data_IF_743449407143
#
_entry.id   IF_743449407143
#
_cell.length_a   1.000
_cell.length_b   1.000
_cell.length_c   1.000
_cell.angle_alpha   90.00
_cell.angle_beta   90.00
_cell.angle_gamma   90.00
#
_symmetry.space_group_name_H-M   'P 1'
#
loop_
_entity.id
_entity.type
_entity.pdbx_description
1 polymer ?
#
# COMPACT_ATOMS: atom_id res chain seq x y z
N UNK A 1 10.69 -19.89 -3.44
CA UNK A 1 10.74 -19.62 -2.07
C UNK A 1 9.43 -19.79 -1.57
N UNK A 2 9.38 -20.57 -0.31
CA UNK A 2 8.01 -21.11 0.47
C UNK A 2 7.50 -19.89 1.58
N UNK A 3 6.54 -20.03 1.43
CA UNK A 3 5.14 -19.45 2.10
C UNK A 3 5.31 -18.64 3.47
N UNK A 4 6.00 -19.61 4.17
CA UNK A 4 6.22 -20.14 5.74
C UNK A 4 7.49 -18.66 5.95
N UNK A 5 8.15 -18.58 5.15
CA UNK A 5 9.31 -18.16 4.69
C UNK A 5 9.14 -16.21 4.95
N UNK A 6 8.11 -16.31 4.66
CA UNK A 6 7.57 -14.75 3.96
C UNK A 6 6.78 -14.33 5.22
N UNK A 7 5.69 -15.26 5.75
CA UNK A 7 5.23 -15.31 7.46
C UNK A 7 6.18 -14.61 8.30
N UNK A 8 7.48 -15.48 8.37
CA UNK A 8 8.49 -15.27 9.26
C UNK A 8 9.31 -14.34 9.09
N UNK A 9 9.71 -13.71 8.07
CA UNK A 9 10.15 -12.28 8.03
C UNK A 9 9.31 -11.00 8.00
N UNK A 10 8.26 -11.15 8.12
CA UNK A 10 7.33 -10.19 8.45
C UNK A 10 6.98 -10.03 9.95
N UNK A 11 6.63 -10.87 10.35
CA UNK A 11 6.83 -11.39 11.70
C UNK A 11 8.15 -10.69 12.40
N UNK A 12 9.59 -11.10 12.35
CA UNK A 12 10.60 -10.76 12.48
C UNK A 12 10.84 -9.01 12.18
N UNK A 13 10.02 -8.57 11.48
CA UNK A 13 9.99 -7.42 10.88
C UNK A 13 9.26 -6.41 11.97
N UNK A 14 8.25 -6.88 12.64
CA UNK A 14 7.81 -6.27 13.46
C UNK A 14 8.19 -6.22 14.69
N UNK A 15 8.93 -7.93 14.89
CA UNK A 15 9.78 -7.83 16.69
C UNK A 15 10.85 -6.44 16.56
N UNK A 16 11.25 -6.67 15.24
CA UNK A 16 12.79 -5.19 15.17
C UNK A 16 12.76 -3.90 15.01
N UNK A 17 10.97 -3.48 14.42
CA UNK A 17 11.12 -2.54 14.91
C UNK A 17 10.34 -1.83 16.09
N UNK A 18 9.38 -2.89 16.71
CA UNK A 18 8.92 -2.52 18.05
C UNK A 18 9.98 -2.17 19.17
N UNK A 19 10.81 -3.22 19.21
CA UNK A 19 12.18 -3.46 19.81
C UNK A 19 13.35 -1.86 19.46
N UNK A 20 13.10 -1.35 18.81
CA UNK A 20 14.11 -0.14 18.03
C UNK A 20 12.96 0.92 17.73
N UNK A 21 13.72 1.73 18.94
CA UNK A 21 12.68 2.76 19.19
C UNK A 21 12.74 4.27 17.90
N UNK A 22 13.53 3.91 17.15
CA UNK A 22 13.89 4.53 16.22
C UNK A 22 13.07 4.46 15.00
N UNK A 23 12.81 2.84 14.93
CA UNK A 23 11.73 2.32 14.13
C UNK A 23 10.46 2.38 14.12
N UNK A 24 10.38 2.15 15.55
CA UNK A 24 8.98 2.17 16.27
C UNK A 24 8.47 3.75 15.89
N UNK A 25 9.54 4.60 16.05
CA UNK A 25 8.61 5.59 16.04
C UNK A 25 8.12 6.19 14.54
N UNK A 26 8.50 5.45 13.36
CA UNK A 26 8.35 5.50 12.08
C UNK A 26 7.23 4.89 11.65
N UNK A 27 7.18 3.99 12.25
CA UNK A 27 5.71 3.01 11.66
C UNK A 27 4.88 3.90 12.49
N UNK A 28 4.83 4.10 13.91
CA UNK A 28 3.66 5.40 14.47
C UNK A 28 3.63 6.45 13.46
N UNK A 29 4.82 7.16 12.83
CA UNK A 29 4.00 8.18 12.19
C UNK A 29 3.70 7.90 10.60
N UNK A 30 3.80 6.95 10.02
CA UNK A 30 3.39 6.48 9.22
C UNK A 30 1.68 6.23 9.42
N UNK A 31 1.55 5.91 10.27
CA UNK A 31 0.39 5.55 10.61
C UNK A 31 -0.67 6.83 10.70
N UNK A 32 -0.42 7.14 11.85
CA UNK A 32 -0.55 8.32 12.01
C UNK A 32 -1.09 9.52 10.78
N UNK A 33 0.00 9.64 9.90
CA UNK A 33 -0.13 10.17 8.64
C UNK A 33 -1.08 10.10 7.99
N UNK A 34 -1.34 8.61 7.82
CA UNK A 34 -2.26 7.72 6.73
C UNK A 34 -3.41 8.28 7.20
N UNK A 35 -3.67 8.09 8.60
CA UNK A 35 -5.55 8.25 9.87
C UNK A 35 -5.95 9.81 9.63
N UNK A 36 -4.46 10.87 9.71
CA UNK A 36 -4.94 12.10 9.33
C UNK A 36 -5.45 12.55 8.51
N UNK A 37 -4.55 12.25 7.26
CA UNK A 37 -4.97 12.52 5.55
C UNK A 37 -6.89 11.73 5.45
N UNK A 38 -6.97 10.70 5.98
CA UNK A 38 -7.96 10.04 5.51
C UNK A 38 -9.05 10.95 6.10
N UNK A 39 -9.01 10.99 7.62
CA UNK A 39 -10.19 12.20 8.48
C UNK A 39 -10.48 13.15 7.67
N UNK A 40 -9.50 14.06 7.85
CA UNK A 40 -9.09 15.50 6.70
C UNK A 40 -9.90 15.15 5.24
N UNK A 41 -9.74 14.43 4.66
CA UNK A 41 -10.51 14.19 2.95
C UNK A 41 -11.93 13.69 3.51
N UNK A 42 -12.18 12.58 4.31
CA UNK A 42 -13.56 12.56 4.47
C UNK A 42 -14.15 13.56 5.29
N UNK A 43 -14.02 13.99 6.36
CA UNK A 43 -14.38 15.04 7.00
C UNK A 43 -14.55 16.37 5.66
N UNK A 44 -13.69 17.09 4.94
CA UNK A 44 -13.95 18.05 4.26
C UNK A 44 -15.22 17.43 2.89
N UNK A 45 -15.04 16.40 2.63
CA UNK A 45 -16.02 15.34 1.63
C UNK A 45 -17.44 15.57 2.06
N UNK A 46 -17.67 15.54 3.85
CA UNK A 46 -19.42 15.68 4.68
C UNK A 46 -19.44 16.86 4.58
N UNK A 47 -18.64 18.15 4.80
CA UNK A 47 -18.84 19.82 4.78
C UNK A 47 -19.34 19.95 3.58
N UNK A 48 -18.45 19.27 2.14
CA UNK A 48 -18.88 20.37 1.09
C UNK A 48 -20.21 19.52 0.17
N UNK A 49 -20.90 18.12 0.76
CA UNK A 49 -21.41 17.13 0.58
C UNK A 49 -23.04 17.68 -0.03
N UNK A 50 -23.50 18.62 0.91
CA UNK A 50 -24.60 19.50 0.18
C UNK A 50 -24.10 20.66 -1.14
N UNK A 51 -23.11 20.98 -1.24
CA UNK A 51 -22.83 21.57 -2.24
C UNK A 51 -22.45 21.02 -3.41
N UNK A 52 -22.07 19.68 -3.67
CA UNK A 52 -21.77 19.09 -4.33
C UNK A 52 -22.86 18.37 -5.00
N UNK A 53 -23.71 17.89 -4.30
CA UNK A 53 -25.27 17.59 -4.34
C UNK A 53 -25.31 18.45 -5.20
N UNK A 54 -26.24 19.77 -5.25
CA UNK A 54 -26.64 20.78 -5.55
C UNK A 54 -26.15 20.97 -6.64
N UNK A 55 -25.14 20.79 -7.23
CA UNK A 55 -24.12 21.27 -8.14
C UNK A 55 -25.11 20.20 -9.58
N UNK A 56 -24.88 18.99 -9.06
CA UNK A 56 -25.46 17.63 -9.93
C UNK A 56 -26.97 17.95 -9.85
N UNK A 57 -27.90 17.99 -8.63
CA UNK A 57 -28.94 17.96 -9.04
C UNK A 57 -29.81 19.13 -7.48
N UNK A 58 -30.57 20.58 -7.95
CA UNK A 58 -30.80 20.99 -7.05
C UNK A 58 -32.24 20.32 -6.18
N UNK A 59 -32.51 20.94 -4.83
CA UNK A 59 -33.97 20.09 -4.21
C UNK A 59 -34.74 20.34 -4.74
N UNK A 60 -35.91 19.49 -4.72
CA UNK A 60 -36.94 19.56 -5.84
C UNK A 60 -37.86 19.58 -4.42
N UNK A 61 -38.93 20.13 -5.02
CA UNK A 61 -40.34 20.88 -4.36
C UNK A 61 -41.23 19.95 -4.18
N UNK A 62 -41.27 19.04 -5.20
CA UNK A 62 -42.54 17.57 -5.04
C UNK A 62 -41.97 16.64 -4.26
N UNK A 63 -43.09 15.94 -3.89
CA UNK A 63 -42.69 14.99 -2.35
C UNK A 63 -41.93 13.43 -3.44
N UNK A 64 -42.89 13.59 -4.57
CA UNK A 64 -42.39 12.26 -5.04
C UNK A 64 -41.04 12.41 -5.47
N UNK A 65 -40.36 13.59 -6.34
CA UNK A 65 -39.11 13.78 -6.33
C UNK A 65 -38.32 14.13 -5.43
N UNK A 66 -38.80 14.22 -4.06
CA UNK A 66 -37.91 14.61 -3.04
C UNK A 66 -37.36 13.24 -2.69
N UNK A 67 -38.31 12.42 -2.22
CA UNK A 67 -37.56 10.68 -2.46
C UNK A 67 -36.55 10.19 -3.06
N UNK A 68 -36.63 10.42 -4.26
CA UNK A 68 -36.04 10.26 -5.00
C UNK A 68 -34.56 11.07 -5.44
N UNK A 69 -34.54 12.28 -4.85
CA UNK A 69 -33.41 13.67 -4.49
C UNK A 69 -32.28 12.67 -2.81
N UNK A 70 -33.53 12.37 -2.32
CA UNK A 70 -32.78 11.55 -0.83
C UNK A 70 -32.10 10.66 -1.08
N UNK A 71 -32.66 9.13 -2.01
CA UNK A 71 -32.27 8.06 -2.31
C UNK A 71 -30.37 8.26 -3.65
N UNK A 72 -30.88 9.31 -4.33
CA UNK A 72 -29.50 9.68 -4.92
C UNK A 72 -28.47 10.44 -4.24
N UNK A 73 -28.42 11.30 -3.52
CA UNK A 73 -27.70 11.81 -2.30
C UNK A 73 -27.23 11.04 -1.37
N UNK A 74 -27.75 9.79 -0.76
CA UNK A 74 -27.31 8.84 -0.15
C UNK A 74 -26.11 7.99 -1.25
N UNK A 75 -26.77 7.74 -2.63
CA UNK A 75 -25.71 7.05 -3.11
C UNK A 75 -24.36 7.85 -3.93
N UNK A 76 -24.78 9.21 -3.73
CA UNK A 76 -23.91 10.19 -4.33
C UNK A 76 -22.72 10.29 -2.65
N UNK A 77 -23.02 10.27 -1.75
CA UNK A 77 -22.54 10.77 -0.67
C UNK A 77 -21.44 9.46 -0.62
N UNK A 78 -22.25 7.96 -0.71
CA UNK A 78 -20.80 6.67 -0.65
C UNK A 78 -20.58 6.77 -1.40
N UNK A 79 -20.68 7.36 -2.88
CA UNK A 79 -19.64 6.82 -3.73
C UNK A 79 -18.57 8.32 -3.24
N UNK A 80 -18.51 9.36 -2.71
CA UNK A 80 -17.87 10.45 -2.99
C UNK A 80 -16.92 9.73 -1.52
N UNK A 81 -17.09 9.43 -0.96
CA UNK A 81 -16.51 8.50 0.38
C UNK A 81 -15.77 7.52 0.23
N UNK A 82 -15.99 6.55 -0.88
CA UNK A 82 -15.36 5.46 -1.13
C UNK A 82 -14.48 5.88 -2.34
N UNK A 83 -14.70 7.19 -3.17
CA UNK A 83 -13.67 7.84 -3.95
C UNK A 83 -12.74 8.52 -3.40
N UNK A 84 -12.76 9.18 -2.09
CA UNK A 84 -11.75 10.29 -0.89
C UNK A 84 -10.97 9.20 -0.79
N UNK A 85 -11.35 7.79 0.12
CA UNK A 85 -10.89 6.49 0.49
C UNK A 85 -9.70 5.76 -0.38
N UNK A 86 -9.94 6.12 -1.93
CA UNK A 86 -8.84 5.22 -2.59
C UNK A 86 -8.21 6.77 -2.71
N UNK A 87 -8.63 7.87 -2.48
CA UNK A 87 -7.89 9.45 -3.03
C UNK A 87 -6.78 9.38 -2.35
N UNK A 88 -7.24 9.63 -0.78
CA UNK A 88 -6.64 9.27 0.24
C UNK A 88 -5.75 8.11 0.27
N UNK A 89 -6.05 6.94 0.33
CA UNK A 89 -4.90 5.53 -0.46
C UNK A 89 -4.01 6.01 -1.34
N UNK A 90 -4.71 6.51 -2.47
CA UNK A 90 -3.20 6.76 -3.37
C UNK A 90 -2.52 7.75 -3.12
N UNK A 91 -2.63 9.07 -2.52
CA UNK A 91 -1.73 10.31 -1.71
C UNK A 91 -0.86 9.73 -0.51
N UNK A 92 -1.61 8.92 0.30
CA UNK A 92 -1.02 8.28 1.24
C UNK A 92 0.24 7.17 0.80
N UNK A 93 -0.06 6.34 -0.09
CA UNK A 93 1.56 5.01 -0.81
C UNK A 93 1.97 6.23 -1.71
N UNK A 94 1.69 6.93 -2.72
CA UNK A 94 2.70 8.06 -3.22
C UNK A 94 3.74 8.51 -2.33
N UNK A 95 3.06 9.61 -1.48
CA UNK A 95 3.59 10.53 -0.87
C UNK A 95 4.50 10.09 0.33
N UNK A 96 4.24 9.35 0.96
CA UNK A 96 4.30 8.74 2.23
C UNK A 96 5.34 7.04 1.99
N UNK A 97 4.74 6.48 1.11
CA UNK A 97 5.67 5.46 0.99
C UNK A 97 7.07 5.39 0.63
N UNK A 98 7.10 6.47 -0.32
CA UNK A 98 8.11 6.78 -0.82
C UNK A 98 9.28 7.58 0.25
N UNK A 99 8.62 8.30 1.06
CA UNK A 99 9.45 8.75 1.81
C UNK A 99 9.79 7.89 3.62
N UNK A 100 8.66 7.89 3.82
CA UNK A 100 8.68 7.04 5.74
C UNK A 100 9.33 5.49 5.56
N UNK A 101 8.70 4.94 4.27
CA UNK A 101 9.01 3.73 3.88
C UNK A 101 10.51 3.46 3.46
N UNK A 102 10.95 4.49 2.91
CA UNK A 102 12.37 3.91 2.45
C UNK A 102 13.39 4.51 3.44
N UNK A 103 13.07 5.77 4.35
CA UNK A 103 13.59 5.71 5.88
C UNK A 103 13.62 4.25 6.45
N UNK A 104 12.57 3.56 6.72
CA UNK A 104 12.27 2.53 7.79
C UNK A 104 13.90 1.65 6.89
N UNK A 105 13.45 1.33 5.81
CA UNK A 105 14.48 0.70 4.94
C UNK A 105 15.65 0.78 5.09
N UNK A 106 16.13 2.59 4.98
CA UNK A 106 17.45 2.41 5.15
C UNK A 106 18.39 2.43 6.33
N UNK A 107 17.02 2.24 7.43
CA UNK A 107 17.33 2.37 9.12
C UNK A 107 17.66 0.74 9.41
N UNK A 108 17.02 0.20 9.14
CA UNK A 108 16.67 -1.49 8.86
C UNK A 108 18.05 -1.80 8.53
N UNK A 109 18.56 -1.17 7.16
CA UNK A 109 19.78 -0.96 6.57
C UNK A 109 21.15 -1.22 7.23
N UNK A 110 21.11 -0.13 7.71
CA UNK A 110 22.30 0.42 8.72
C UNK A 110 22.44 -0.30 9.72
N UNK A 111 21.45 -0.67 10.38
CA UNK A 111 21.34 -1.26 11.80
C UNK A 111 21.96 -2.71 11.34
N UNK A 112 21.63 -3.47 10.59
CA UNK A 112 22.16 -4.68 9.76
C UNK A 112 23.44 -4.92 9.36
N UNK A 113 23.91 -4.06 8.17
CA UNK A 113 24.98 -3.99 7.46
C UNK A 113 26.00 -2.79 8.40
N UNK A 114 25.86 -1.97 9.01
CA UNK A 114 26.64 -0.89 9.00
C UNK A 114 26.25 0.56 7.83
N UNK A 115 25.82 -0.35 6.93
CA UNK A 115 25.96 0.86 5.79
C UNK A 115 24.80 0.72 4.83
N UNK A 116 24.30 2.04 4.54
CA UNK A 116 23.29 1.30 3.00
C UNK A 116 23.68 2.15 1.74
N UNK A 117 23.47 1.20 1.03
CA UNK A 117 23.92 0.63 -0.18
C UNK A 117 22.85 1.83 -1.14
N UNK A 118 23.73 2.91 -1.54
CA UNK A 118 23.01 3.71 -2.86
C UNK A 118 23.40 3.32 -3.80
N UNK A 119 22.82 4.26 -4.55
CA UNK A 119 23.64 4.24 -5.87
C UNK A 119 24.39 5.42 -6.15
N UNK A 120 25.87 5.52 -6.36
CA UNK A 120 26.76 6.49 -6.19
C UNK A 120 26.80 7.49 -7.22
N UNK A 121 26.70 8.78 -6.93
CA UNK A 121 26.91 10.05 -8.16
C UNK A 121 25.38 10.50 -8.35
N UNK A 122 24.18 9.98 -7.46
CA UNK A 122 23.01 10.31 -7.89
C UNK A 122 22.52 11.67 -6.95
N UNK A 123 22.21 12.29 -6.92
CA UNK A 123 21.32 13.25 -6.43
C UNK A 123 20.31 13.19 -5.54
N UNK A 124 19.77 13.16 -4.08
CA UNK A 124 18.48 13.02 -3.62
C UNK A 124 17.51 13.28 -3.72
N UNK A 125 17.28 14.40 -4.83
CA UNK A 125 16.19 14.95 -5.68
C UNK A 125 15.80 14.06 -7.17
N UNK A 126 17.07 13.63 -7.52
CA UNK A 126 16.86 12.63 -8.69
C UNK A 126 16.38 11.57 -8.01
N UNK A 127 17.13 11.03 -7.35
CA UNK A 127 16.28 9.81 -6.62
C UNK A 127 14.94 9.59 -5.90
N UNK A 128 14.28 10.57 -5.46
CA UNK A 128 13.33 11.08 -5.11
C UNK A 128 12.10 10.85 -6.28
N UNK A 129 12.31 11.68 -7.02
CA UNK A 129 11.97 11.74 -8.66
C UNK A 129 11.71 10.60 -9.07
N UNK A 130 12.61 9.90 -9.16
CA UNK A 130 12.24 8.76 -9.82
C UNK A 130 11.79 7.87 -8.89
N UNK A 131 11.93 7.92 -7.75
CA UNK A 131 11.00 6.72 -6.87
C UNK A 131 9.77 7.31 -6.92
N UNK A 132 9.08 8.46 -7.25
CA UNK A 132 7.55 8.59 -7.02
C UNK A 132 7.12 8.40 -8.65
N UNK A 133 7.91 8.69 -9.61
CA UNK A 133 7.54 8.62 -10.75
C UNK A 133 7.29 6.85 -10.43
N UNK A 134 7.74 5.90 -10.12
CA UNK A 134 8.09 4.47 -10.35
C UNK A 134 7.14 4.23 -9.53
N UNK A 135 6.50 5.35 -8.47
CA UNK A 135 5.18 4.64 -7.50
C UNK A 135 4.06 4.72 -7.80
N UNK A 136 3.89 5.76 -8.88
CA UNK A 136 2.15 5.66 -9.59
C UNK A 136 1.95 4.42 -9.92
N UNK A 137 2.32 3.99 -11.37
CA UNK A 137 2.09 2.67 -12.11
C UNK A 137 2.57 1.49 -11.05
N UNK A 138 3.19 1.37 -10.03
CA UNK A 138 2.96 0.36 -8.65
C UNK A 138 1.49 0.65 -8.00
N UNK A 139 1.33 1.79 -7.72
CA UNK A 139 0.36 1.93 -6.98
C UNK A 139 -1.02 2.16 -7.99
N UNK A 140 -1.24 2.55 -8.46
CA UNK A 140 -2.40 2.17 -9.89
C UNK A 140 -2.55 1.16 -10.38
N UNK A 141 -1.64 0.16 -10.99
CA UNK A 141 -1.80 -1.04 -11.29
C UNK A 141 -2.74 -2.16 -10.88
N UNK A 142 -2.42 -2.57 -9.01
CA UNK A 142 -2.93 -2.77 -8.41
C UNK A 142 -4.66 -2.76 -8.45
N UNK A 143 -4.64 -1.24 -8.36
CA UNK A 143 -6.12 -0.44 -8.34
C UNK A 143 -7.46 -0.70 -9.37
N UNK A 144 -6.62 -0.32 -10.29
CA UNK A 144 -7.00 -1.05 -11.97
C UNK A 144 -7.44 -2.42 -12.04
N UNK A 145 -6.41 -3.74 -11.74
CA UNK A 145 -6.99 -4.39 -11.88
C UNK A 145 -7.96 -5.44 -10.65
N UNK A 146 -7.94 -4.42 -9.31
CA UNK A 146 -9.65 -5.05 -8.79
C UNK A 146 -10.17 -4.30 -9.12
N UNK A 147 -10.13 -3.31 -9.94
CA UNK A 147 -11.54 -2.65 -10.41
C UNK A 147 -12.30 -3.30 -11.19
N UNK A 148 -11.00 -3.83 -12.22
CA UNK A 148 -11.79 -4.88 -13.33
C UNK A 148 -12.32 -6.26 -13.22
N UNK A 149 -11.69 -6.88 -12.02
CA UNK A 149 -11.97 -7.84 -11.56
C UNK A 149 -13.47 -7.57 -10.44
N UNK A 150 -13.38 -6.85 -10.01
CA UNK A 150 -14.55 -6.41 -8.60
C UNK A 150 -15.87 -6.34 -10.19
N UNK A 151 -15.93 -5.33 -11.43
CA UNK A 151 -16.51 -5.28 -12.17
C UNK A 151 -17.25 -7.11 -12.97
N UNK A 152 -16.22 -7.87 -13.22
CA UNK A 152 -16.20 -8.94 -13.83
C UNK A 152 -17.07 -10.04 -12.78
N UNK A 153 -16.87 -9.37 -11.29
CA UNK A 153 -17.89 -10.60 -10.42
C UNK A 153 -18.94 -9.82 -10.74
N UNK A 154 -19.31 -8.95 -10.52
CA UNK A 154 -20.91 -8.70 -10.77
C UNK A 154 -21.68 -9.16 -11.82
N UNK A 155 -20.86 -9.80 -12.86
CA UNK A 155 -21.91 -10.07 -14.22
C UNK A 155 -21.28 -12.09 -14.07
N UNK A 156 -20.90 -12.64 -12.95
CA UNK A 156 -21.25 -14.15 -12.96
C UNK A 156 -21.14 -14.46 -11.28
N UNK A 157 -22.00 -15.47 -11.36
CA UNK A 157 -22.26 -16.12 -10.18
C UNK A 157 -20.86 -16.56 -9.26
N UNK A 158 -19.82 -16.74 -10.20
CA UNK A 158 -18.56 -16.73 -9.71
C UNK A 158 -18.48 -15.71 -8.20
N UNK A 159 -19.52 -14.93 -7.55
CA UNK A 159 -18.64 -13.10 -7.10
C UNK A 159 -17.93 -13.87 -5.59
N UNK A 160 -18.12 -14.61 -4.91
CA UNK A 160 -17.71 -15.29 -3.75
C UNK A 160 -15.63 -15.76 -4.03
N UNK A 161 -15.93 -16.49 -4.98
CA UNK A 161 -14.52 -16.88 -5.35
C UNK A 161 -13.87 -15.73 -5.97
N UNK A 162 -14.12 -15.24 -6.66
CA UNK A 162 -13.76 -13.72 -7.36
C UNK A 162 -13.34 -13.15 -5.75
N UNK A 163 -13.84 -12.22 -4.95
CA UNK A 163 -13.47 -12.02 -3.55
C UNK A 163 -12.27 -12.19 -3.01
N UNK A 164 -12.50 -13.72 -2.84
CA UNK A 164 -11.13 -14.45 -2.19
C UNK A 164 -9.75 -14.61 -2.93
N UNK A 165 -10.26 -14.65 -4.47
CA UNK A 165 -9.01 -14.40 -4.95
C UNK A 165 -8.66 -12.47 -5.09
N UNK A 166 -9.76 -11.53 -5.22
CA UNK A 166 -9.21 -10.32 -5.07
C UNK A 166 -7.79 -10.16 -3.75
N UNK A 167 -8.60 -10.64 -2.73
CA UNK A 167 -7.94 -10.69 -0.84
C UNK A 167 -6.99 -11.25 -1.26
N UNK A 168 -6.29 -12.13 -2.10
CA UNK A 168 -5.02 -13.00 -2.87
C UNK A 168 -4.10 -12.09 -3.42
N UNK A 169 -4.88 -11.51 -4.46
CA UNK A 169 -3.78 -10.32 -5.25
C UNK A 169 -3.30 -9.04 -4.57
N UNK A 170 -4.22 -8.50 -3.63
CA UNK A 170 -4.24 -7.34 -3.06
C UNK A 170 -3.29 -7.82 -1.96
N UNK A 171 -3.38 -8.71 -1.17
CA UNK A 171 -1.89 -8.90 0.01
C UNK A 171 -0.40 -9.12 -0.76
N UNK A 172 -0.82 -10.01 -2.20
CA UNK A 172 0.43 -10.11 -2.93
C UNK A 172 1.24 -8.50 -3.52
N UNK A 173 0.46 -8.05 -3.69
CA UNK A 173 0.93 -6.23 -3.98
C UNK A 173 1.30 -5.24 -3.18
N UNK A 174 0.38 -6.00 -1.94
CA UNK A 174 0.61 -5.28 -0.24
C UNK A 174 2.30 -5.65 -0.04
N UNK A 175 2.66 -6.83 -0.07
CA UNK A 175 3.75 -7.60 0.29
C UNK A 175 4.81 -6.78 -0.61
N UNK A 176 4.49 -6.62 -2.26
CA UNK A 176 5.72 -6.39 -2.95
C UNK A 176 5.56 -4.83 -2.77
N UNK A 177 4.79 -3.90 -2.64
CA UNK A 177 5.53 -2.83 -1.93
C UNK A 177 6.38 -2.55 -0.89
N UNK A 178 6.13 -3.01 -0.21
CA UNK A 178 7.67 -2.85 1.10
C UNK A 178 8.72 -3.94 0.61
N UNK A 179 8.62 -4.98 -0.57
CA UNK A 179 9.95 -5.79 -0.83
C UNK A 179 10.82 -5.16 -1.60
N UNK A 180 9.95 -4.02 -2.35
CA UNK A 180 10.42 -3.40 -3.84
C UNK A 180 11.16 -1.94 -3.36
N UNK A 181 11.09 -2.34 -1.63
CA UNK A 181 11.87 -0.52 -1.35
C UNK A 181 13.52 -0.46 -2.07
N UNK A 182 13.96 -1.49 -1.71
CA UNK A 182 15.48 -2.18 -1.87
C UNK A 182 16.30 -1.64 -3.50
N UNK A 183 15.20 -2.81 -4.42
CA UNK A 183 15.03 -2.78 -5.57
C UNK A 183 14.49 -1.75 -6.45
N UNK A 184 13.80 -0.73 -5.88
CA UNK A 184 13.32 0.37 -5.96
C UNK A 184 14.69 1.85 -6.11
N UNK A 185 15.31 1.67 -5.09
CA UNK A 185 16.74 2.41 -4.60
C UNK A 185 17.76 2.44 -5.22
N UNK A 186 17.57 1.66 -5.74
CA UNK A 186 18.84 1.07 -6.72
C UNK A 186 18.52 0.73 -7.74
N UNK A 187 17.76 1.77 -8.41
CA UNK A 187 17.05 2.59 -9.46
C UNK A 187 16.67 1.50 -10.92
N UNK A 188 16.27 0.21 -10.11
CA UNK A 188 16.54 -0.75 -11.19
C UNK A 188 15.05 -1.34 -11.87
N UNK A 189 14.99 -1.09 -13.11
CA UNK A 189 13.95 -1.02 -14.09
C UNK A 189 13.19 -2.29 -13.47
N UNK A 190 11.67 -1.43 -13.63
CA UNK A 190 10.25 -1.91 -13.30
C UNK A 190 10.27 -3.47 -14.07
N UNK A 191 10.58 -3.59 -14.94
CA UNK A 191 10.37 -5.10 -15.65
C UNK A 191 11.60 -6.27 -14.57
N UNK A 192 12.09 -5.59 -14.28
CA UNK A 192 12.90 -6.53 -13.51
C UNK A 192 12.32 -6.49 -12.04
N UNK A 193 11.81 -5.52 -11.56
CA UNK A 193 11.30 -5.57 -10.62
C UNK A 193 10.03 -6.74 -10.52
N UNK A 194 8.82 -6.25 -11.23
CA UNK A 194 8.34 -7.37 -11.68
C UNK A 194 8.54 -8.79 -11.72
N UNK A 195 9.72 -8.95 -12.35
CA UNK A 195 10.14 -10.57 -12.71
C UNK A 195 10.37 -11.07 -11.17
N UNK A 196 11.24 -10.30 -10.38
CA UNK A 196 11.22 -10.52 -8.49
C UNK A 196 10.42 -10.91 -8.07
N UNK A 197 8.77 -10.05 -8.18
CA UNK A 197 7.73 -10.35 -7.61
C UNK A 197 7.12 -11.62 -8.11
N UNK A 198 7.09 -12.10 -9.35
CA UNK A 198 6.17 -13.02 -9.94
C UNK A 198 7.55 -14.34 -9.43
N UNK A 199 8.88 -13.89 -9.39
CA UNK A 199 9.86 -15.44 -9.14
C UNK A 199 9.53 -15.48 -7.83
N UNK A 200 8.87 -14.98 -7.29
CA UNK A 200 8.13 -15.38 -5.34
C UNK A 200 7.27 -14.58 -4.79
N UNK A 201 6.37 -15.56 -6.08
CA UNK A 201 4.96 -15.37 -5.25
C UNK A 201 4.44 -15.70 -3.65
N UNK A 202 4.86 -17.16 -3.35
CA UNK A 202 4.71 -17.94 -2.70
C UNK A 202 5.38 -17.32 -1.55
N UNK A 203 6.32 -16.33 -1.40
CA UNK A 203 7.16 -15.37 -0.64
C UNK A 203 6.03 -14.15 -0.22
N UNK A 204 5.74 -13.77 -1.40
CA UNK A 204 5.12 -12.38 -1.02
C UNK A 204 3.22 -12.79 -0.50
N UNK A 205 2.89 -13.79 -0.97
CA UNK A 205 1.48 -14.51 -0.43
C UNK A 205 1.83 -14.74 1.05
N UNK A 206 2.94 -15.46 1.48
CA UNK A 206 2.69 -15.92 3.10
C UNK A 206 3.39 -14.40 4.07
N UNK A 207 4.43 -13.29 3.55
CA UNK A 207 4.25 -11.86 4.00
C UNK A 207 3.45 -10.83 4.09
N UNK A 208 2.11 -11.05 3.07
CA UNK A 208 0.98 -10.81 3.00
C UNK A 208 -0.13 -11.47 3.85
N UNK A 209 0.05 -12.47 4.32
CA UNK A 209 -1.35 -12.96 5.26
C UNK A 209 -1.32 -12.24 6.05
N UNK A 210 -0.70 -11.45 6.92
CA UNK A 210 -1.02 -10.90 8.16
C UNK A 210 -1.77 -9.96 7.60
N UNK A 211 -1.91 -9.06 6.67
CA UNK A 211 -2.42 -8.06 6.41
C UNK A 211 -4.36 -8.37 5.93
N UNK A 212 -4.48 -9.47 5.91
CA UNK A 212 -5.79 -10.29 6.07
C UNK A 212 -6.49 -10.29 7.29
N UNK A 213 -5.77 -10.10 8.34
CA UNK A 213 -6.77 -10.08 10.00
C UNK A 213 -6.97 -8.95 10.40
N UNK A 214 -7.75 -8.23 10.34
CA UNK A 214 -8.58 -6.85 11.06
C UNK A 214 -7.98 -6.31 12.19
N UNK A 215 -7.10 -5.23 12.12
CA UNK A 215 -6.89 -4.74 13.38
C UNK A 215 -5.30 -4.79 13.11
N UNK A 216 -4.58 -6.20 13.19
CA UNK A 216 -3.36 -7.13 12.99
C UNK A 216 -2.40 -6.29 11.50
N UNK A 217 -3.75 -5.78 10.70
CA UNK A 217 -2.71 -5.57 9.35
C UNK A 217 -2.19 -4.51 9.31
N UNK A 218 -3.15 -3.20 10.02
CA UNK A 218 -2.23 -2.14 10.66
C UNK A 218 -0.82 -2.08 11.25
N UNK A 219 -0.96 -2.84 12.14
CA UNK A 219 0.13 -3.11 12.46
C UNK A 219 1.69 -3.97 12.18
N UNK A 220 0.82 -4.75 11.03
CA UNK A 220 1.70 -5.17 9.87
C UNK A 220 2.42 -4.62 9.12
N UNK A 221 1.24 -4.12 8.30
CA UNK A 221 1.36 -2.80 7.45
C UNK A 221 2.85 -2.35 8.07
N UNK A 222 2.60 -1.57 9.40
CA UNK A 222 3.69 -0.08 9.52
C UNK A 222 4.71 -0.92 9.98
N UNK A 223 5.08 -1.84 9.73
CA UNK A 223 6.81 -2.58 10.37
C UNK A 223 6.75 -3.35 9.15
N UNK A 224 5.85 -3.83 8.51
CA UNK A 224 6.66 -4.68 7.19
C UNK A 224 8.16 -3.93 6.28
N UNK A 225 8.06 -2.70 5.96
CA UNK A 225 8.83 -2.39 5.26
C UNK A 225 10.44 -2.86 6.19
N UNK A 226 10.67 -3.45 7.10
CA UNK A 226 11.88 -3.70 8.10
C UNK A 226 11.98 -5.09 7.66
N UNK A 227 10.72 -6.10 7.84
CA UNK A 227 10.64 -7.35 7.28
C UNK A 227 11.45 -7.77 6.19
N UNK A 228 10.49 -6.92 5.15
CA UNK A 228 11.34 -6.81 4.03
C UNK A 228 12.56 -6.48 3.62
N UNK A 229 12.78 -5.79 4.48
CA UNK A 229 14.87 -5.17 3.95
C UNK A 229 15.64 -6.76 4.50
N UNK A 230 14.83 -7.13 6.06
CA UNK A 230 15.51 -8.00 6.19
C UNK A 230 15.76 -8.92 5.56
N UNK A 231 14.78 -9.79 4.97
CA UNK A 231 14.89 -10.60 3.90
C UNK A 231 15.56 -10.38 3.10
N UNK A 232 15.84 -9.23 1.97
CA UNK A 232 16.46 -9.12 1.15
C UNK A 232 18.04 -8.80 1.47
N UNK A 233 18.26 -8.29 2.36
CA UNK A 233 19.65 -8.18 2.53
C UNK A 233 20.55 -9.59 3.19
N UNK A 234 19.80 -10.47 4.04
CA UNK A 234 19.92 -12.16 4.30
C UNK A 234 20.22 -12.84 2.83
N UNK A 235 19.26 -12.60 2.24
CA UNK A 235 18.99 -13.55 0.69
C UNK A 235 20.54 -12.47 -0.18
N UNK A 236 20.86 -11.51 -0.01
CA UNK A 236 21.96 -11.19 -0.93
C UNK A 236 23.06 -11.62 -0.06
N UNK A 237 23.51 -11.77 1.02
CA UNK A 237 24.37 -12.70 1.97
C UNK A 237 24.60 -14.10 1.27
N UNK A 238 23.24 -14.87 1.50
CA UNK A 238 23.28 -16.25 0.76
C UNK A 238 23.69 -16.52 -0.39
N UNK A 239 23.03 -15.94 -1.20
CA UNK A 239 23.70 -16.00 -2.64
C UNK A 239 25.01 -15.43 -2.44
N UNK A 240 25.96 -14.70 -1.69
CA UNK A 240 27.29 -13.91 -2.01
C UNK A 240 28.42 -15.24 -1.62
N UNK A 241 27.61 -15.72 -0.54
CA UNK A 241 28.59 -17.32 0.69
C UNK A 241 28.36 -18.44 -0.73
N UNK A 242 27.46 -18.65 -1.07
CA UNK A 242 27.35 -19.39 -2.11
C UNK A 242 28.44 -19.75 -3.77
N UNK A 243 28.66 -18.52 -4.03
CA UNK A 243 29.75 -18.28 -5.06
C UNK A 243 31.18 -18.48 -4.41
#
# INVERSE_FOLDING_TARGET
>A
MSLFLGISYNLKGLRLGIKTPSLLFLGLARFIAVLAITIISASLLIVYHQEILNLIWTKPESLWTLWLWHVISWLIALLLIGLSTVLSYLLTQILFSVFIMDMMSRKTEKILTGKVNQPEGVSFISQFLFLVKQEIPRAVFPIILTLFIMVISWFTPLGPFITALLSIVTIIFLAWDNTDLIPARQMMPFKTRFRLLTGNLLFHLGFGLWFLIPILNILFLAFAPIGATLFLIEKKNLLHNAK
#
